data_IF_773125071978
#
_entry.id   IF_773125071978
#
_cell.length_a   1.000
_cell.length_b   1.000
_cell.length_c   1.000
_cell.angle_alpha   90.00
_cell.angle_beta   90.00
_cell.angle_gamma   90.00
#
_symmetry.space_group_name_H-M   'P 1'
#
loop_
_entity.id
_entity.type
_entity.pdbx_description
1 polymer ?
#
# COMPACT_ATOMS: atom_id res chain seq x y z
N UNK A 1 -19.84 -4.85 -8.31
CA UNK A 1 -20.48 -4.61 -7.08
C UNK A 1 -19.94 -3.43 -6.20
N UNK A 2 -20.56 -2.73 -5.36
CA UNK A 2 -19.92 -1.54 -5.00
C UNK A 2 -19.46 -1.36 -3.43
N UNK A 3 -18.46 -1.20 -2.77
CA UNK A 3 -18.83 -1.69 -1.37
C UNK A 3 -19.42 -0.05 -0.89
N UNK A 4 -20.41 -0.98 0.59
CA UNK A 4 -21.00 0.22 0.94
C UNK A 4 -19.88 1.50 1.57
N UNK A 5 -20.74 2.43 1.89
CA UNK A 5 -20.10 3.57 2.19
C UNK A 5 -19.52 3.66 3.57
N UNK A 6 -19.90 3.02 4.36
CA UNK A 6 -20.54 2.79 6.09
C UNK A 6 -18.50 1.78 6.54
N UNK A 7 -18.40 1.17 5.11
CA UNK A 7 -16.92 0.46 5.45
C UNK A 7 -15.73 0.90 4.86
N UNK A 8 -16.18 1.86 3.91
CA UNK A 8 -15.03 2.82 3.46
C UNK A 8 -14.13 3.39 4.66
N UNK A 9 -12.84 3.56 4.87
CA UNK A 9 -12.05 4.60 5.70
C UNK A 9 -11.48 5.45 4.89
N UNK A 10 -11.36 5.91 3.81
CA UNK A 10 -11.44 6.77 3.06
C UNK A 10 -12.32 7.08 2.71
N UNK A 11 -13.25 8.01 3.54
CA UNK A 11 -14.85 8.31 3.00
C UNK A 11 -15.06 9.28 2.27
N UNK A 12 -14.11 10.14 1.41
CA UNK A 12 -13.77 10.35 0.27
C UNK A 12 -14.11 9.81 -0.85
N UNK A 13 -13.65 8.55 -1.16
CA UNK A 13 -13.67 7.93 -2.49
C UNK A 13 -14.61 7.96 -2.78
N UNK A 14 -15.11 8.34 -3.89
CA UNK A 14 -16.37 8.11 -4.27
C UNK A 14 -17.52 7.11 -4.77
N UNK A 15 -16.49 5.73 -5.09
CA UNK A 15 -16.93 4.67 -5.40
C UNK A 15 -15.27 3.90 -5.02
N UNK A 16 -16.34 2.74 -4.52
CA UNK A 16 -14.98 1.52 -4.27
C UNK A 16 -15.78 0.24 -5.36
N UNK A 17 -15.28 -0.25 -6.42
CA UNK A 17 -15.89 -1.34 -7.43
C UNK A 17 -15.47 -2.81 -6.77
N UNK A 18 -15.60 -3.31 -6.23
CA UNK A 18 -15.50 -4.59 -5.99
C UNK A 18 -15.29 -6.07 -7.24
N UNK A 19 -15.96 -5.44 -8.22
CA UNK A 19 -15.74 -6.20 -9.37
C UNK A 19 -14.43 -6.20 -10.38
N UNK A 20 -14.37 -4.91 -10.22
CA UNK A 20 -13.38 -4.29 -11.16
C UNK A 20 -12.43 -3.81 -10.53
N UNK A 21 -12.14 -3.82 -9.22
CA UNK A 21 -10.73 -4.02 -8.24
C UNK A 21 -10.19 -2.64 -8.19
N UNK A 22 -11.33 -1.16 -8.23
CA UNK A 22 -10.79 0.01 -8.21
C UNK A 22 -11.43 0.73 -7.27
N UNK A 23 -11.16 1.94 -7.18
CA UNK A 23 -11.93 3.05 -6.11
C UNK A 23 -11.79 4.38 -7.31
N UNK A 24 -12.38 5.14 -7.13
CA UNK A 24 -12.58 6.30 -7.80
C UNK A 24 -12.49 7.05 -6.29
N UNK A 25 -10.98 7.74 -6.54
CA UNK A 25 -11.24 8.86 -5.74
C UNK A 25 -10.95 10.34 -5.97
N UNK A 26 -11.06 11.08 -5.47
CA UNK A 26 -10.85 13.22 -5.99
C UNK A 26 -9.78 12.82 -6.51
N UNK A 27 -9.62 13.92 -7.39
CA UNK A 27 -7.81 14.50 -7.81
C UNK A 27 -8.09 15.44 -7.08
N UNK A 28 -6.46 16.12 -7.38
CA UNK A 28 -6.41 17.58 -6.92
C UNK A 28 -4.67 17.70 -8.15
N UNK A 29 -5.42 18.97 -8.58
CA UNK A 29 -4.17 19.98 -9.53
C UNK A 29 -3.17 20.58 -8.63
N UNK A 30 -1.98 20.48 -8.67
CA UNK A 30 -0.83 21.22 -8.63
C UNK A 30 0.43 21.19 -9.98
N UNK A 31 1.22 21.85 -9.58
CA UNK A 31 2.79 21.99 -10.14
C UNK A 31 3.78 21.82 -9.09
N UNK A 32 4.55 21.40 -10.28
CA UNK A 32 6.10 20.50 -10.15
C UNK A 32 6.92 20.85 -11.10
N UNK A 33 7.53 22.26 -10.89
CA UNK A 33 8.75 23.24 -11.93
C UNK A 33 8.22 23.17 -13.15
N UNK A 34 7.04 23.71 -13.16
CA UNK A 34 6.25 23.95 -13.85
C UNK A 34 5.82 22.88 -15.23
N UNK A 35 6.06 21.52 -14.47
CA UNK A 35 5.24 20.66 -15.02
C UNK A 35 3.35 20.62 -14.37
N UNK A 36 2.47 20.41 -14.68
CA UNK A 36 1.20 19.97 -14.36
C UNK A 36 1.49 19.01 -13.66
N UNK A 37 0.94 18.55 -12.12
CA UNK A 37 0.63 17.04 -11.61
C UNK A 37 -0.46 16.90 -11.37
N UNK A 38 -1.18 15.79 -11.04
CA UNK A 38 -2.26 15.20 -10.52
C UNK A 38 -1.86 14.53 -9.30
N UNK A 39 -3.02 14.13 -8.41
CA UNK A 39 -2.61 14.11 -6.79
C UNK A 39 -3.72 13.59 -5.90
N UNK A 40 -4.00 12.66 -5.36
CA UNK A 40 -4.95 12.46 -4.67
C UNK A 40 -4.34 12.25 -2.59
N UNK A 41 -5.24 12.64 -2.10
CA UNK A 41 -5.36 12.75 -0.49
C UNK A 41 -5.81 11.82 0.13
N UNK A 42 -4.42 10.55 0.66
CA UNK A 42 -5.35 9.55 1.18
C UNK A 42 -5.71 9.22 3.07
N UNK A 43 -4.21 10.05 3.51
CA UNK A 43 -3.72 10.57 4.93
C UNK A 43 -3.64 11.66 5.12
N UNK A 44 -4.06 12.16 6.80
CA UNK A 44 -2.93 12.86 7.15
C UNK A 44 -3.12 12.94 8.95
N UNK A 45 -2.05 13.36 9.35
CA UNK A 45 -1.82 13.80 10.79
C UNK A 45 -2.71 14.33 11.95
N UNK A 46 -3.15 14.98 10.79
CA UNK A 46 -4.48 15.75 12.09
C UNK A 46 -5.46 15.22 12.26
N UNK A 47 -6.44 15.11 12.94
CA UNK A 47 -7.53 14.40 13.17
C UNK A 47 -8.64 15.09 12.44
N UNK A 48 -8.56 16.59 12.85
CA UNK A 48 -9.88 17.36 12.30
C UNK A 48 -9.43 17.41 10.77
N UNK A 49 -8.74 17.41 10.21
CA UNK A 49 -8.44 17.70 8.61
C UNK A 49 -8.79 16.20 7.95
N UNK A 50 -8.26 15.44 8.92
CA UNK A 50 -8.74 13.83 8.20
C UNK A 50 -10.51 14.09 8.05
N UNK A 51 -11.21 14.35 9.05
CA UNK A 51 -12.43 14.23 9.07
C UNK A 51 -13.19 15.09 7.96
N UNK A 52 -12.23 16.18 8.05
CA UNK A 52 -12.83 17.75 7.31
C UNK A 52 -12.79 16.72 5.60
N UNK A 53 -11.64 16.44 5.08
CA UNK A 53 -11.44 15.79 4.26
C UNK A 53 -11.37 14.25 3.34
N UNK A 54 -12.23 13.80 4.57
CA UNK A 54 -12.80 12.69 4.50
C UNK A 54 -11.86 11.31 4.22
N UNK A 55 -10.37 11.37 4.81
CA UNK A 55 -8.97 10.64 5.10
C UNK A 55 -8.49 10.04 6.09
N UNK A 56 -7.75 9.22 5.95
CA UNK A 56 -7.54 8.01 7.37
C UNK A 56 -6.73 9.37 8.03
N UNK A 57 -7.07 9.39 9.51
CA UNK A 57 -6.25 9.58 10.43
C UNK A 57 -5.41 8.83 10.55
N UNK A 58 -3.67 9.45 10.21
CA UNK A 58 -2.33 9.11 10.63
C UNK A 58 -1.83 9.03 11.49
N UNK A 59 -1.69 9.50 12.55
CA UNK A 59 -0.77 10.42 13.17
C UNK A 59 1.14 10.34 13.53
N UNK A 60 0.70 9.00 13.13
CA UNK A 60 2.17 8.53 12.98
C UNK A 60 3.10 9.53 11.89
N UNK A 61 2.59 10.16 10.73
CA UNK A 61 2.95 10.82 9.73
C UNK A 61 3.58 12.09 10.11
N UNK A 62 3.00 12.56 11.37
CA UNK A 62 3.38 13.30 12.64
C UNK A 62 5.36 13.87 12.51
N UNK A 63 5.74 12.21 12.65
CA UNK A 63 7.32 12.02 12.84
C UNK A 63 7.82 11.33 11.47
N UNK A 64 7.46 11.61 10.25
CA UNK A 64 7.91 11.41 9.03
C UNK A 64 9.56 12.04 8.75
N UNK A 65 9.39 13.12 8.88
CA UNK A 65 10.77 13.86 9.09
C UNK A 65 11.88 14.03 9.99
N UNK A 66 11.63 13.22 10.91
CA UNK A 66 12.77 13.38 12.25
C UNK A 66 13.83 12.21 11.81
N UNK A 67 15.08 12.58 11.32
CA UNK A 67 15.73 12.15 11.16
C UNK A 67 15.63 11.63 8.92
N UNK A 68 14.76 12.26 8.77
CA UNK A 68 14.79 12.02 7.39
C UNK A 68 14.20 13.21 6.65
N UNK A 69 14.45 14.29 6.54
CA UNK A 69 14.39 15.32 5.63
C UNK A 69 13.40 15.33 4.47
N UNK A 70 14.37 14.24 4.20
CA UNK A 70 13.68 13.73 2.73
C UNK A 70 12.91 13.19 1.92
N UNK A 71 12.10 12.30 3.55
CA UNK A 71 10.83 11.55 3.58
C UNK A 71 9.56 12.99 3.58
N UNK A 72 9.50 13.52 3.49
CA UNK A 72 8.39 14.64 2.98
C UNK A 72 8.83 16.12 2.44
N UNK A 73 8.12 16.10 1.60
CA UNK A 73 8.75 17.59 0.80
C UNK A 73 7.69 18.65 1.36
N UNK A 74 8.24 19.67 1.22
CA UNK A 74 7.41 21.24 1.69
C UNK A 74 6.42 21.63 0.27
N UNK A 75 5.35 21.90 0.51
CA UNK A 75 5.08 22.22 -0.86
C UNK A 75 4.47 23.30 -0.59
N UNK A 76 4.25 24.32 -1.52
CA UNK A 76 3.50 26.02 -1.50
C UNK A 76 2.25 26.20 -1.69
N UNK A 77 0.80 26.56 -1.24
CA UNK A 77 -0.40 26.83 -1.41
C UNK A 77 -0.56 28.04 -1.04
N UNK A 78 -1.88 28.75 -1.46
CA UNK A 78 -2.45 29.60 -0.92
C UNK A 78 -3.72 29.23 0.17
N UNK A 79 -4.07 28.00 0.57
CA UNK A 79 -4.99 27.38 1.44
C UNK A 79 -3.76 26.78 2.14
N UNK A 80 -3.83 26.77 3.60
CA UNK A 80 -3.30 26.29 4.84
C UNK A 80 -3.77 24.52 4.60
N UNK A 81 -4.79 24.29 4.12
CA UNK A 81 -5.62 23.10 3.91
C UNK A 81 -5.44 22.69 2.16
N UNK A 82 -4.23 21.24 2.27
CA UNK A 82 -3.77 20.69 0.93
C UNK A 82 -5.10 20.38 0.30
N UNK A 83 -5.23 20.89 -1.17
CA UNK A 83 -6.39 20.34 -1.94
C UNK A 83 -7.31 21.07 -2.18
N UNK A 84 -7.34 22.88 -1.42
CA UNK A 84 -8.34 23.86 -1.20
C UNK A 84 -8.30 24.57 -2.40
N UNK A 85 -6.78 24.72 -2.68
CA UNK A 85 -6.10 25.36 -3.45
C UNK A 85 -5.05 24.72 -4.84
N UNK A 86 -4.74 25.67 -5.44
CA UNK A 86 -3.39 24.85 -6.47
C UNK A 86 -2.07 24.58 -5.84
N UNK A 87 -1.50 23.83 -5.68
CA UNK A 87 -0.39 23.48 -5.11
C UNK A 87 1.03 23.11 -5.64
N UNK A 88 2.39 24.28 -5.13
CA UNK A 88 3.73 23.66 -5.94
C UNK A 88 3.97 22.85 -5.12
N UNK A 89 4.57 21.53 -6.06
CA UNK A 89 5.41 20.74 -4.80
C UNK A 89 6.83 21.06 -5.67
N UNK A 90 7.73 20.43 -4.56
CA UNK A 90 9.30 20.58 -4.46
C UNK A 90 9.88 19.65 -5.62
N UNK A 91 9.27 18.15 -5.52
CA UNK A 91 9.41 17.47 -6.43
C UNK A 91 8.29 16.74 -6.91
N UNK A 92 8.42 15.97 -8.19
CA UNK A 92 7.64 14.87 -8.87
C UNK A 92 8.07 13.07 -9.68
N UNK A 93 7.40 12.55 -9.24
CA UNK A 93 7.96 10.99 -10.40
C UNK A 93 7.89 11.64 -11.27
N UNK A 94 9.14 10.39 -11.84
CA UNK A 94 9.41 10.21 -13.38
C UNK A 94 8.52 9.17 -13.26
N UNK A 95 7.13 8.78 -14.43
CA UNK A 95 6.56 7.70 -15.00
C UNK A 95 6.73 7.18 -16.38
N UNK A 96 7.86 8.30 -16.92
CA UNK A 96 8.19 7.60 -18.38
C UNK A 96 9.43 5.93 -18.54
N UNK A 97 10.00 5.64 -17.13
CA UNK A 97 10.36 4.22 -17.41
C UNK A 97 9.35 3.42 -17.32
N UNK A 98 9.93 2.57 -18.54
CA UNK A 98 9.28 1.22 -18.34
C UNK A 98 9.46 0.01 -17.38
N UNK A 99 8.01 -0.19 -16.74
CA UNK A 99 8.43 -1.27 -15.87
C UNK A 99 8.57 -2.36 -16.50
N UNK A 100 9.98 -3.41 -16.35
CA UNK A 100 9.81 -4.66 -16.76
C UNK A 100 9.83 -5.63 -15.58
N UNK A 101 9.27 -7.30 -15.47
CA UNK A 101 9.36 -8.12 -14.31
C UNK A 101 10.00 -9.77 -15.44
N UNK A 102 11.01 -10.35 -14.89
CA UNK A 102 10.90 -11.56 -15.46
C UNK A 102 11.19 -12.49 -14.09
N UNK A 103 9.67 -13.62 -14.24
CA UNK A 103 9.95 -14.50 -12.92
C UNK A 103 11.28 -15.36 -12.68
N UNK A 104 11.87 -15.54 -11.82
CA UNK A 104 13.22 -16.92 -11.95
C UNK A 104 12.02 -18.32 -11.80
N UNK A 105 12.87 -19.19 -11.85
CA UNK A 105 12.77 -20.45 -12.39
C UNK A 105 11.77 -21.29 -11.39
N UNK A 106 11.45 -20.38 -9.81
CA UNK A 106 10.47 -21.10 -8.70
C UNK A 106 10.03 -19.79 -8.60
N UNK A 107 9.48 -18.83 -9.66
CA UNK A 107 9.01 -16.95 -9.29
C UNK A 107 9.75 -16.18 -8.63
N UNK A 108 10.48 -16.50 -7.16
CA UNK A 108 11.13 -16.05 -6.54
C UNK A 108 12.24 -16.52 -5.95
N UNK A 109 13.53 -15.75 -6.32
CA UNK A 109 13.54 -14.11 -6.21
C UNK A 109 13.14 -14.22 -7.93
N UNK A 110 13.00 -12.90 -8.59
CA UNK A 110 12.75 -12.77 -10.00
C UNK A 110 14.42 -12.60 -10.64
N UNK A 111 14.49 -13.28 -12.16
CA UNK A 111 15.54 -13.63 -13.11
C UNK A 111 16.33 -12.05 -13.24
N UNK A 112 15.42 -10.94 -13.48
CA UNK A 112 15.51 -10.00 -14.00
C UNK A 112 14.40 -8.66 -13.49
N UNK A 113 14.71 -7.45 -13.14
CA UNK A 113 13.26 -6.16 -13.53
C UNK A 113 13.44 -5.20 -13.40
N UNK A 114 13.15 -4.04 -13.83
CA UNK A 114 13.32 -2.95 -14.02
C UNK A 114 11.90 -1.84 -13.62
N UNK A 115 12.30 -0.95 -12.33
CA UNK A 115 11.26 0.07 -11.76
C UNK A 115 10.65 0.75 -13.49
N UNK A 116 9.37 0.91 -12.72
CA UNK A 116 8.92 1.87 -13.71
C UNK A 116 9.02 3.04 -13.41
N UNK A 117 7.90 3.74 -12.91
CA UNK A 117 8.01 5.03 -12.25
C UNK A 117 9.14 5.04 -10.92
N UNK A 118 10.14 6.57 -11.16
CA UNK A 118 10.77 6.66 -10.14
C UNK A 118 10.38 8.25 -9.39
N UNK A 119 10.98 8.40 -7.77
CA UNK A 119 10.87 9.59 -7.61
C UNK A 119 11.74 10.49 -8.07
N UNK A 120 11.81 11.31 -8.68
CA UNK A 120 12.86 12.63 -8.81
C UNK A 120 13.35 13.04 -7.69
N UNK A 121 14.63 13.91 -7.43
CA UNK A 121 15.02 14.69 -6.31
C UNK A 121 13.96 15.59 -5.86
N UNK A 122 13.95 15.19 -4.46
CA UNK A 122 12.65 15.88 -3.95
C UNK A 122 11.44 15.49 -3.75
N UNK A 123 10.92 14.32 -4.39
CA UNK A 123 9.94 13.90 -4.69
C UNK A 123 9.62 13.05 -3.23
N UNK A 124 8.68 13.18 -2.49
CA UNK A 124 8.26 12.52 -1.30
C UNK A 124 6.31 12.57 -1.67
N UNK A 125 5.85 11.49 -1.49
CA UNK A 125 4.51 11.14 -1.50
C UNK A 125 3.73 12.39 -0.19
N UNK A 126 4.77 12.43 0.91
CA UNK A 126 4.31 13.07 2.04
C UNK A 126 4.68 14.39 1.78
N UNK A 127 3.72 14.99 2.38
CA UNK A 127 3.67 16.68 2.05
C UNK A 127 3.75 17.40 3.52
N UNK A 128 3.95 18.37 3.58
CA UNK A 128 3.70 19.98 4.29
C UNK A 128 3.57 20.98 3.37
N UNK A 129 2.45 21.53 3.97
CA UNK A 129 2.27 22.66 3.31
C UNK A 129 2.94 23.73 3.99
N UNK A 130 3.71 24.50 3.25
CA UNK A 130 4.24 25.76 4.21
C UNK A 130 3.81 26.58 5.28
N UNK A 131 4.52 26.38 6.53
CA UNK A 131 3.94 27.10 8.02
C UNK A 131 3.48 26.46 7.96
N UNK A 132 2.87 25.34 7.84
CA UNK A 132 2.45 24.39 8.59
C UNK A 132 3.35 22.85 9.39
N UNK A 133 2.63 22.47 10.35
CA UNK A 133 3.16 21.27 10.77
C UNK A 133 2.75 19.83 10.50
N UNK A 134 1.21 20.19 9.60
CA UNK A 134 0.61 18.95 9.27
C UNK A 134 1.27 18.34 8.04
N UNK A 135 1.35 16.95 8.40
CA UNK A 135 1.67 15.99 7.15
C UNK A 135 0.43 15.08 6.53
N UNK A 136 0.43 15.40 5.45
CA UNK A 136 -0.53 14.54 4.24
C UNK A 136 0.21 13.71 3.81
N UNK A 137 -0.77 12.44 2.98
CA UNK A 137 0.40 11.69 2.38
C UNK A 137 -0.58 12.20 1.26
N UNK A 138 0.14 12.69 0.12
CA UNK A 138 -0.52 12.76 -0.87
C UNK A 138 0.18 12.51 -2.70
N UNK A 139 0.09 11.27 -2.61
CA UNK A 139 0.50 10.53 -4.33
C UNK A 139 0.42 11.67 -5.03
N UNK A 140 1.76 11.51 -5.72
CA UNK A 140 0.91 12.56 -7.48
C UNK A 140 0.93 10.75 -8.40
N UNK A 141 -0.28 10.86 -9.09
CA UNK A 141 -0.43 9.70 -10.01
C UNK A 141 -0.71 10.12 -11.50
N UNK A 142 0.07 11.18 -11.79
CA UNK A 142 -0.30 11.47 -13.32
C UNK A 142 0.63 12.62 -13.47
N UNK A 143 1.36 13.21 -14.75
CA UNK A 143 1.97 14.33 -14.60
C UNK A 143 1.57 14.48 -16.56
N UNK A 144 1.76 16.48 -16.17
CA UNK A 144 1.21 16.79 -17.70
C UNK A 144 -0.46 16.71 -17.54
N UNK A 145 -0.32 17.41 -18.95
CA UNK A 145 -2.09 18.27 -19.14
C UNK A 145 -2.81 17.11 -19.60
N UNK A 146 -2.36 16.01 -20.17
CA UNK A 146 -2.50 14.66 -20.92
C UNK A 146 -2.40 14.64 -22.02
N UNK A 147 -2.96 14.02 -23.21
CA UNK A 147 -3.51 12.80 -22.76
C UNK A 147 -2.82 11.57 -21.72
N UNK A 148 -3.70 10.84 -20.86
CA UNK A 148 -3.22 10.54 -19.81
C UNK A 148 -2.83 8.79 -20.26
N UNK A 149 -1.68 8.25 -20.67
CA UNK A 149 -1.48 7.07 -20.75
C UNK A 149 -1.55 6.31 -19.68
N UNK A 150 -2.85 5.21 -19.62
CA UNK A 150 -2.93 4.59 -18.55
C UNK A 150 -2.85 2.76 -19.18
N UNK A 151 -2.51 2.99 -20.50
CA UNK A 151 -1.88 1.42 -20.63
C UNK A 151 -0.52 1.03 -20.80
N UNK A 152 0.19 1.73 -20.86
CA UNK A 152 1.92 1.97 -21.05
C UNK A 152 2.31 2.48 -19.54
N UNK A 153 1.21 3.31 -18.70
CA UNK A 153 1.65 4.41 -17.77
C UNK A 153 2.73 5.39 -18.22
N UNK A 154 2.96 5.51 -19.27
CA UNK A 154 4.15 6.20 -19.73
C UNK A 154 4.29 8.07 -18.47
N UNK A 155 3.27 8.66 -18.31
CA UNK A 155 2.76 9.77 -17.34
C UNK A 155 1.53 9.28 -16.52
N UNK A 156 1.35 7.94 -16.18
CA UNK A 156 0.51 7.87 -14.83
C UNK A 156 1.19 7.04 -13.58
N UNK A 157 0.69 6.81 -12.75
CA UNK A 157 1.28 5.25 -11.49
C UNK A 157 0.42 4.51 -12.89
N UNK A 158 1.07 3.12 -12.12
CA UNK A 158 1.39 1.85 -12.83
C UNK A 158 -0.05 0.94 -12.32
N UNK A 159 -1.00 2.15 -11.76
CA UNK A 159 -2.43 1.52 -10.49
C UNK A 159 -3.50 2.10 -10.80
N UNK A 160 -3.06 3.30 -12.07
CA UNK A 160 -4.09 4.01 -12.44
C UNK A 160 -5.13 3.58 -13.89
N UNK A 161 -6.23 3.69 -13.77
CA UNK A 161 -6.79 2.89 -14.85
C UNK A 161 -7.67 4.07 -15.73
N UNK A 162 -8.43 5.36 -15.13
CA UNK A 162 -8.37 6.56 -15.14
C UNK A 162 -8.27 7.41 -14.51
N UNK A 163 -8.09 9.02 -15.47
CA UNK A 163 -8.36 10.26 -15.18
C UNK A 163 -9.20 10.86 -15.53
N UNK A 164 -10.02 11.70 -14.83
CA UNK A 164 -10.99 12.67 -15.06
C UNK A 164 -10.66 14.33 -14.85
N UNK A 165 -10.28 15.38 -15.57
CA UNK A 165 -10.17 16.28 -15.05
C UNK A 165 -11.00 17.31 -15.71
N UNK A 166 -12.00 16.58 -15.26
CA UNK A 166 -13.60 17.68 -15.85
C UNK A 166 -14.41 17.48 -14.59
N UNK A 167 -14.60 15.90 -13.87
CA UNK A 167 -15.13 15.53 -12.80
C UNK A 167 -13.83 15.66 -11.76
N UNK A 168 -12.30 15.84 -12.12
CA UNK A 168 -11.85 15.79 -10.99
C UNK A 168 -11.93 14.06 -9.94
N UNK A 169 -11.78 13.65 -11.13
CA UNK A 169 -11.15 12.02 -10.36
C UNK A 169 -10.14 10.73 -10.93
N UNK A 170 -9.82 10.10 -10.20
CA UNK A 170 -9.35 8.91 -10.87
C UNK A 170 -9.92 7.62 -10.17
N UNK A 171 -9.88 6.45 -11.03
CA UNK A 171 -10.05 5.39 -10.90
C UNK A 171 -8.75 4.53 -10.81
N UNK A 172 -8.23 3.63 -9.14
CA UNK A 172 -7.58 3.63 -8.99
C UNK A 172 -7.35 1.84 -8.81
N UNK A 173 -6.47 1.22 -8.88
CA UNK A 173 -6.79 -0.37 -8.66
C UNK A 173 -6.44 -0.28 -7.18
N UNK A 174 -7.15 -1.06 -6.52
CA UNK A 174 -6.87 -1.28 -4.33
C UNK A 174 -6.62 -2.98 -5.02
N UNK A 175 -5.78 -3.15 -3.59
CA UNK A 175 -5.57 -4.56 -3.48
C UNK A 175 -5.93 -5.08 -2.24
N UNK A 176 -6.44 -6.69 -1.93
CA UNK A 176 -7.02 -7.10 -1.00
C UNK A 176 -6.30 -7.85 -0.65
N UNK A 177 -5.90 -7.32 1.30
CA UNK A 177 -5.54 -8.00 2.18
C UNK A 177 -5.96 -8.66 3.40
N UNK A 178 -5.47 -8.50 4.25
CA UNK A 178 -5.67 -8.67 6.04
C UNK A 178 -5.77 -7.73 6.87
N UNK A 179 -6.42 -7.91 7.75
CA UNK A 179 -6.14 -6.92 8.87
C UNK A 179 -6.86 -7.63 10.47
N UNK A 180 -6.08 -7.62 11.02
CA UNK A 180 -6.97 -8.79 12.34
C UNK A 180 -7.40 -9.53 12.34
N UNK A 181 -7.23 -10.60 11.03
CA UNK A 181 -8.41 -11.31 11.08
C UNK A 181 -9.54 -11.51 9.63
N UNK A 182 -9.39 -10.36 9.50
CA UNK A 182 -10.50 -9.62 8.55
C UNK A 182 -10.23 -9.21 7.28
N UNK A 183 -10.84 -9.33 5.90
CA UNK A 183 -10.52 -8.91 4.65
C UNK A 183 -10.57 -7.47 4.68
N UNK A 184 -9.46 -6.58 3.95
CA UNK A 184 -9.42 -5.74 3.60
C UNK A 184 -9.20 -4.82 2.33
N UNK A 185 -9.07 -3.82 2.08
CA UNK A 185 -9.00 -3.20 0.87
C UNK A 185 -7.78 -2.17 1.08
N UNK A 186 -6.91 -2.07 0.43
CA UNK A 186 -5.89 -0.92 0.53
C UNK A 186 -5.36 -0.73 -0.96
N UNK A 187 -4.97 0.86 -1.20
CA UNK A 187 -4.13 1.21 -2.28
C UNK A 187 -2.79 1.12 -1.81
N UNK A 188 -1.60 1.64 -3.25
CA UNK A 188 -0.61 1.16 -2.71
C UNK A 188 0.19 2.40 -3.68
N UNK A 189 0.88 2.93 -3.47
CA UNK A 189 1.41 4.49 -4.44
C UNK A 189 2.86 4.46 -4.37
N UNK A 190 3.30 4.27 -3.53
CA UNK A 190 5.16 4.34 -3.42
C UNK A 190 5.55 2.93 -2.43
N UNK A 191 6.96 2.85 -3.31
CA UNK A 191 8.01 1.69 -2.50
C UNK A 191 9.11 2.41 -2.36
N UNK A 192 10.22 2.00 -1.17
CA UNK A 192 11.49 1.87 -0.65
C UNK A 192 12.42 1.25 -1.11
N UNK A 193 11.99 -0.09 -1.70
CA UNK A 193 12.71 -0.70 -2.20
C UNK A 193 12.39 -0.77 -3.41
N UNK A 194 13.55 -1.44 -4.70
CA UNK A 194 13.14 -1.35 -6.25
C UNK A 194 12.31 -2.71 -6.77
N UNK A 195 13.00 -3.65 -6.21
CA UNK A 195 11.78 -5.03 -6.26
C UNK A 195 10.31 -5.11 -6.16
N UNK A 196 10.04 -4.53 -4.71
CA UNK A 196 8.48 -4.47 -4.08
C UNK A 196 8.36 -3.08 -5.25
N UNK A 197 8.75 -2.00 -5.54
CA UNK A 197 7.99 -1.14 -6.31
C UNK A 197 7.41 -1.66 -7.39
N UNK A 198 8.77 -2.42 -8.17
CA UNK A 198 7.82 -3.68 -9.02
C UNK A 198 6.48 -4.39 -9.03
N UNK A 199 6.52 -5.36 -8.25
CA UNK A 199 6.41 -6.09 -7.76
C UNK A 199 4.70 -6.00 -7.05
N UNK A 200 4.41 -4.53 -6.33
CA UNK A 200 3.65 -3.52 -6.25
C UNK A 200 3.32 -2.64 -7.20
N UNK A 201 3.87 -2.58 -8.53
CA UNK A 201 3.20 -1.21 -9.16
C UNK A 201 3.36 0.47 -8.58
N UNK A 202 4.17 0.36 -7.86
CA UNK A 202 4.50 1.69 -7.13
C UNK A 202 5.52 2.12 -7.48
N UNK A 203 5.37 3.51 -7.22
CA UNK A 203 7.01 4.50 -7.45
C UNK A 203 7.60 4.12 -6.86
N UNK A 204 8.80 4.32 -7.42
CA UNK A 204 10.51 4.01 -6.69
C UNK A 204 10.45 5.49 -5.65
N UNK A 205 10.61 4.85 -5.03
CA UNK A 205 11.29 6.18 -3.94
C UNK A 205 12.22 5.86 -2.70
N UNK A 206 13.47 5.77 -3.10
CA UNK A 206 14.62 4.99 -2.16
C UNK A 206 14.49 6.02 -0.72
N UNK A 207 14.47 7.02 -1.01
CA UNK A 207 14.68 8.36 0.41
C UNK A 207 13.56 8.11 1.68
N UNK A 208 12.72 7.09 1.47
CA UNK A 208 11.53 6.65 2.41
C UNK A 208 12.21 5.92 3.21
N UNK A 209 13.42 4.85 2.86
CA UNK A 209 13.89 3.92 3.58
C UNK A 209 14.81 4.21 4.73
N UNK A 210 15.09 6.03 5.02
CA UNK A 210 15.28 6.48 6.19
C UNK A 210 14.35 7.06 6.94
N UNK A 211 13.12 6.66 7.04
CA UNK A 211 11.98 6.83 7.95
C UNK A 211 12.07 6.57 9.32
N UNK A 212 11.74 7.56 10.18
CA UNK A 212 11.99 6.81 11.29
C UNK A 212 11.23 5.86 11.81
N UNK A 213 12.27 4.82 13.20
CA UNK A 213 12.25 3.46 14.04
C UNK A 213 11.84 2.24 12.77
N UNK A 214 12.36 1.53 12.83
CA UNK A 214 12.23 0.03 12.33
C UNK A 214 11.40 -0.60 13.12
N UNK A 215 10.79 -1.30 12.73
CA UNK A 215 10.18 -2.60 13.25
C UNK A 215 8.15 -1.97 13.65
N UNK A 216 7.81 -0.64 13.41
CA UNK A 216 6.65 0.21 13.27
C UNK A 216 5.84 0.13 14.45
N UNK A 217 5.85 -0.81 15.35
CA UNK A 217 4.80 -0.66 16.82
C UNK A 217 5.44 -0.18 17.89
N UNK A 218 5.15 0.49 18.77
CA UNK A 218 5.01 0.83 19.80
C UNK A 218 6.29 1.90 20.18
N UNK A 219 6.70 2.43 19.50
CA UNK A 219 7.26 3.65 19.51
C UNK A 219 6.36 4.83 19.16
N UNK A 220 6.30 5.50 19.73
CA UNK A 220 5.30 7.10 19.55
C UNK A 220 5.88 7.81 18.63
N UNK A 221 7.46 7.67 18.33
CA UNK A 221 8.38 9.01 17.77
C UNK A 221 8.65 7.84 16.32
N UNK A 222 8.19 6.76 16.35
CA UNK A 222 7.63 5.67 14.58
C UNK A 222 7.07 7.33 13.33
N UNK A 223 7.45 7.02 12.35
CA UNK A 223 6.19 6.93 11.24
C UNK A 223 5.77 5.50 10.91
N UNK A 224 6.62 4.08 10.95
CA UNK A 224 6.26 3.46 10.03
C UNK A 224 5.12 2.37 11.09
N UNK A 225 4.07 1.42 10.32
CA UNK A 225 3.57 0.74 11.06
C UNK A 225 3.77 -0.58 10.39
N UNK A 226 3.83 -1.67 11.16
CA UNK A 226 4.06 -3.53 10.61
C UNK A 226 3.00 -3.60 9.92
N UNK A 227 3.70 -4.42 8.43
CA UNK A 227 2.93 -5.19 7.83
C UNK A 227 3.22 -6.41 6.99
N UNK A 228 3.14 -7.73 7.08
CA UNK A 228 3.59 -8.62 6.74
C UNK A 228 3.62 -9.79 5.60
N UNK A 229 4.19 -10.03 4.75
CA UNK A 229 4.38 -11.06 3.68
C UNK A 229 4.74 -12.12 3.73
N UNK A 230 4.98 -13.19 2.75
CA UNK A 230 5.38 -14.47 2.80
C UNK A 230 6.54 -14.46 1.31
N UNK A 231 7.46 -15.41 1.68
CA UNK A 231 8.28 -15.78 0.27
C UNK A 231 7.87 -16.89 0.25
N UNK A 232 7.61 -17.86 0.78
CA UNK A 232 7.39 -19.53 -0.23
C UNK A 232 6.13 -20.11 0.83
N UNK A 233 4.66 -19.36 1.02
CA UNK A 233 3.41 -19.50 0.92
C UNK A 233 3.32 -20.24 0.21
N UNK A 234 1.64 -20.71 0.14
CA UNK A 234 1.24 -21.78 -0.94
C UNK A 234 1.10 -21.03 -2.03
N UNK A 235 1.43 -21.29 -3.18
CA UNK A 235 1.03 -20.85 -4.62
C UNK A 235 0.01 -21.27 -5.64
N UNK A 236 -0.95 -21.05 -6.10
CA UNK A 236 -1.88 -21.12 -7.27
C UNK A 236 -3.09 -20.43 -7.63
N UNK A 237 -3.93 -20.31 -8.33
CA UNK A 237 -5.06 -19.75 -8.18
C UNK A 237 -6.36 -21.19 -8.12
N UNK A 238 -7.50 -21.21 -7.53
CA UNK A 238 -8.40 -22.07 -7.13
C UNK A 238 -9.10 -21.95 -8.11
N UNK A 239 -9.36 -23.06 -9.43
CA UNK A 239 -9.86 -22.95 -10.03
C UNK A 239 -11.47 -22.71 -10.60
N UNK A 240 -12.63 -22.69 -9.42
CA UNK A 240 -13.83 -22.73 -8.89
C UNK A 240 -14.24 -21.68 -8.27
N UNK A 241 -13.62 -20.92 -7.90
CA UNK A 241 -14.48 -19.56 -6.83
C UNK A 241 -14.19 -18.54 -7.43
N UNK A 242 -14.75 -17.66 -8.36
CA UNK A 242 -15.20 -16.14 -8.75
C UNK A 242 -15.05 -15.41 -7.45
N UNK A 243 -15.97 -15.78 -6.29
CA UNK A 243 -16.76 -15.25 -5.12
C UNK A 243 -15.87 -15.64 -4.00
N UNK A 244 -15.75 -16.73 -3.94
CA UNK A 244 -14.91 -17.33 -2.93
C UNK A 244 -13.64 -16.56 -2.65
N UNK A 245 -12.20 -16.06 -3.62
CA UNK A 245 -11.66 -15.29 -3.23
C UNK A 245 -11.99 -14.09 -3.01
N UNK A 246 -13.13 -13.04 -2.89
CA UNK A 246 -13.33 -12.22 -2.52
C UNK A 246 -13.33 -12.11 -0.81
N UNK A 247 -14.43 -13.18 -0.19
CA UNK A 247 -14.21 -13.36 1.83
C UNK A 247 -12.54 -13.84 2.36
N UNK A 248 -11.51 -14.53 1.54
CA UNK A 248 -10.39 -14.88 2.03
C UNK A 248 -10.51 -16.84 1.69
N UNK A 249 -11.65 -17.57 1.91
CA UNK A 249 -11.44 -18.56 1.32
C UNK A 249 -11.09 -19.39 0.80
N UNK A 250 -9.96 -20.14 0.78
CA UNK A 250 -9.27 -20.47 -0.73
C UNK A 250 -7.64 -20.07 -0.93
N UNK A 251 -7.93 -18.27 -0.88
CA UNK A 251 -6.63 -17.69 -1.02
C UNK A 251 -5.48 -18.34 -1.20
N UNK A 252 -4.33 -18.08 -1.94
CA UNK A 252 -3.26 -17.93 -1.58
C UNK A 252 -2.90 -16.84 -1.26
N UNK A 253 -1.14 -16.76 -1.43
CA UNK A 253 -0.99 -15.63 -0.50
C UNK A 253 0.49 -15.50 -0.45
N UNK A 254 1.46 -14.14 -0.47
CA UNK A 254 2.74 -13.51 -0.76
C UNK A 254 3.65 -13.37 -2.07
N UNK A 255 5.04 -13.29 -2.13
CA UNK A 255 5.61 -13.22 -3.02
C UNK A 255 5.52 -13.95 -4.34
N UNK A 256 5.83 -15.52 -3.60
CA UNK A 256 6.34 -16.18 -5.13
C UNK A 256 4.53 -16.66 -5.72
N UNK A 257 3.39 -16.60 -4.69
CA UNK A 257 2.26 -16.57 -5.48
C UNK A 257 1.69 -15.82 -6.04
N UNK A 258 2.02 -14.38 -5.89
CA UNK A 258 2.08 -13.21 -6.69
C UNK A 258 2.71 -13.14 -7.92
N UNK A 259 4.06 -13.51 -8.21
CA UNK A 259 4.97 -13.55 -9.28
C UNK A 259 4.29 -14.90 -10.20
N UNK A 260 4.21 -15.98 -9.76
CA UNK A 260 3.40 -16.72 -10.52
C UNK A 260 2.24 -17.19 -10.96
N UNK A 261 1.56 -16.18 -10.56
CA UNK A 261 -0.04 -16.00 -10.78
C UNK A 261 -0.59 -14.49 -11.07
N UNK A 262 0.03 -13.29 -10.89
CA UNK A 262 -0.28 -12.45 -10.85
C UNK A 262 0.21 -11.69 -12.25
N UNK A 263 1.08 -12.10 -13.08
CA UNK A 263 1.35 -11.33 -14.67
C UNK A 263 2.36 -10.28 -14.71
N UNK A 264 3.50 -10.21 -13.48
CA UNK A 264 4.62 -8.94 -13.28
C UNK A 264 4.78 -8.68 -13.88
N UNK A 265 5.20 -9.42 -15.42
CA UNK A 265 5.64 -8.53 -16.61
C UNK A 265 4.93 -7.87 -17.57
N UNK A 266 3.23 -7.88 -17.06
CA UNK A 266 2.26 -7.07 -17.97
C UNK A 266 1.65 -6.16 -17.08
N UNK A 267 1.34 -4.77 -18.01
CA UNK A 267 0.64 -3.63 -16.76
C UNK A 267 -0.34 -4.06 -16.81
N UNK A 268 -1.18 -3.28 -15.73
CA UNK A 268 -2.68 -3.61 -14.82
C UNK A 268 -3.44 -2.60 -15.43
N UNK A 269 -3.99 -2.42 -16.70
CA UNK A 269 -4.95 -1.84 -17.74
C UNK A 269 -5.89 -2.14 -17.88
N UNK A 270 -6.76 -1.70 -18.44
CA UNK A 270 -8.10 -2.29 -18.92
C UNK A 270 -7.79 -3.17 -20.40
N UNK A 271 -7.07 -2.34 -21.33
CA UNK A 271 -6.73 -3.50 -22.56
C UNK A 271 -5.75 -4.87 -22.05
N UNK A 272 -5.62 -5.35 -20.84
CA UNK A 272 -5.00 -6.80 -20.23
C UNK A 272 -5.74 -7.04 -19.63
N UNK A 273 -6.94 -7.38 -19.56
CA UNK A 273 -8.45 -8.15 -18.72
C UNK A 273 -7.95 -9.12 -18.00
N UNK A 274 -6.67 -9.93 -18.54
CA UNK A 274 -5.96 -11.20 -17.99
C UNK A 274 -5.32 -10.55 -16.61
N UNK A 275 -5.19 -9.63 -16.36
CA UNK A 275 -4.03 -9.28 -15.24
C UNK A 275 -5.38 -8.83 -14.33
N UNK A 276 -5.94 -8.65 -14.65
CA UNK A 276 -7.57 -7.71 -13.62
C UNK A 276 -8.16 -9.02 -13.23
N UNK A 277 -8.29 -9.88 -14.11
CA UNK A 277 -9.03 -11.08 -13.45
C UNK A 277 -8.42 -11.74 -12.60
N UNK A 278 -6.72 -12.09 -12.61
CA UNK A 278 -5.79 -12.57 -11.82
C UNK A 278 -5.64 -11.95 -11.08
N UNK A 279 -5.86 -10.57 -10.31
CA UNK A 279 -6.12 -9.99 -9.69
C UNK A 279 -7.18 -10.47 -8.42
N UNK A 280 -8.59 -10.20 -9.19
CA UNK A 280 -9.78 -10.45 -8.87
C UNK A 280 -9.64 -11.97 -7.79
N UNK A 281 -8.81 -13.16 -9.51
CA UNK A 281 -8.81 -14.19 -8.28
C UNK A 281 -8.01 -13.87 -7.16
N UNK A 282 -7.01 -12.85 -6.51
CA UNK A 282 -6.14 -12.94 -5.75
C UNK A 282 -4.41 -13.45 -6.33
N UNK A 283 -4.54 -13.02 -7.10
CA UNK A 283 -2.86 -13.32 -7.55
C UNK A 283 -1.75 -12.21 -7.50
N UNK A 284 -2.53 -10.88 -6.88
CA UNK A 284 -1.95 -10.07 -6.25
C UNK A 284 -1.19 -9.95 -5.20
N UNK A 285 -0.55 -9.21 -4.46
CA UNK A 285 0.18 -9.10 -3.24
C UNK A 285 -0.91 -8.84 -2.35
N UNK A 286 -1.27 -10.04 -1.51
CA UNK A 286 -1.86 -10.09 -0.58
C UNK A 286 -1.13 -9.82 0.73
N UNK A 287 -0.98 -8.67 1.27
CA UNK A 287 -0.63 -8.77 2.88
C UNK A 287 -0.98 -8.66 3.46
N UNK A 288 -0.73 -8.44 4.96
CA UNK A 288 -1.15 -8.14 6.33
C UNK A 288 -1.16 -7.28 7.24
N UNK A 289 -1.86 -6.82 7.58
CA UNK A 289 -1.73 -5.37 8.52
C UNK A 289 -1.63 -5.30 9.61
N UNK A 290 -0.75 -4.73 10.99
CA UNK A 290 -0.66 -5.24 11.70
C UNK A 290 -1.51 -4.20 12.89
N UNK A 291 -2.09 -2.94 12.31
CA UNK A 291 -2.71 -2.20 12.53
C UNK A 291 -4.40 -1.45 11.63
N UNK A 292 -5.38 -1.16 11.91
CA UNK A 292 -6.06 -0.48 10.88
C UNK A 292 -6.92 0.87 11.71
N UNK A 293 -6.97 1.71 10.75
CA UNK A 293 -8.19 2.73 11.43
C UNK A 293 -9.26 2.08 12.07
N UNK A 294 -9.75 1.20 12.14
CA UNK A 294 -11.04 1.20 12.53
C UNK A 294 -10.30 0.42 14.12
N UNK A 295 -9.32 0.27 14.43
CA UNK A 295 -8.95 -0.88 15.76
C UNK A 295 -9.92 0.03 17.08
N UNK A 296 -10.72 -0.54 17.65
CA UNK A 296 -11.94 -0.06 18.58
C UNK A 296 -10.91 0.67 19.80
N UNK A 297 -9.58 -0.12 19.94
CA UNK A 297 -9.04 0.80 21.18
C UNK A 297 -7.98 2.02 20.20
N UNK A 298 -8.38 3.17 21.67
CA UNK A 298 -7.41 4.44 20.86
C UNK A 298 -6.34 4.54 21.00
N UNK A 299 -5.49 3.66 21.58
CA UNK A 299 -4.02 3.23 21.36
C UNK A 299 -4.11 2.87 20.33
N UNK A 300 -4.40 1.86 20.11
CA UNK A 300 -4.43 0.77 18.90
C UNK A 300 -4.15 1.55 17.03
N UNK A 301 -4.89 2.35 16.96
CA UNK A 301 -5.69 3.18 16.06
C UNK A 301 -4.47 4.09 15.80
N UNK A 302 -3.36 4.87 16.83
CA UNK A 302 -2.77 5.43 17.17
C UNK A 302 -1.66 5.44 16.49
N UNK A 303 -1.64 3.85 16.64
CA UNK A 303 -0.17 3.20 15.85
C UNK A 303 -0.26 3.20 14.29
N UNK A 304 -1.49 3.23 13.67
CA UNK A 304 -1.67 3.12 12.21
C UNK A 304 -1.26 4.36 11.74
N UNK A 305 -0.66 3.95 10.59
CA UNK A 305 0.07 4.69 9.29
C UNK A 305 0.27 4.01 7.87
N UNK A 306 -0.22 4.85 7.46
CA UNK A 306 0.10 4.40 5.68
C UNK A 306 1.43 4.16 4.93
N UNK A 307 2.66 4.56 5.70
CA UNK A 307 3.86 3.97 5.32
C UNK A 307 4.35 2.45 6.68
N UNK A 308 3.84 1.52 5.72
CA UNK A 308 4.24 0.28 6.17
C UNK A 308 6.14 -0.20 6.09
N UNK A 309 6.25 -1.01 7.26
CA UNK A 309 7.46 -1.28 7.14
C UNK A 309 7.46 -3.11 7.03
N UNK A 310 7.79 -3.58 5.80
CA UNK A 310 7.64 -4.64 5.62
C UNK A 310 8.46 -5.95 6.42
N UNK A 311 7.95 -6.99 6.73
CA UNK A 311 8.26 -7.91 7.48
C UNK A 311 7.84 -9.13 6.59
N UNK A 312 9.48 -9.33 6.07
CA UNK A 312 9.64 -10.67 5.15
C UNK A 312 9.71 -12.33 5.60
N UNK A 313 8.38 -12.80 5.71
CA UNK A 313 8.72 -14.49 6.77
C UNK A 313 8.80 -15.38 5.50
N UNK A 314 9.87 -16.32 5.89
CA UNK A 314 10.09 -17.46 5.39
C UNK A 314 9.44 -18.39 6.03
N UNK A 315 8.53 -19.72 5.72
CA UNK A 315 7.96 -21.16 6.75
C UNK A 315 9.37 -21.73 6.66
N UNK A 316 9.56 -22.78 7.65
CA UNK A 316 10.38 -23.54 7.99
C UNK A 316 10.33 -25.10 6.79
N UNK A 317 10.90 -25.43 6.35
CA UNK A 317 10.86 -27.02 6.21
C UNK A 317 9.74 -27.50 6.82
N UNK A 318 10.14 -27.89 8.03
CA UNK A 318 8.75 -28.09 8.96
C UNK A 318 7.75 -27.69 8.98
N UNK A 319 7.76 -26.52 8.89
CA UNK A 319 5.86 -25.82 8.72
C UNK A 319 5.34 -25.98 7.47
N UNK A 320 6.38 -26.46 6.21
CA UNK A 320 5.78 -25.80 5.43
C UNK A 320 5.45 -28.04 4.63
N UNK A 321 6.05 -28.77 5.42
CA UNK A 321 5.82 -30.17 5.86
C UNK A 321 4.57 -30.46 6.25
N UNK A 322 4.44 -30.38 7.09
CA UNK A 322 3.05 -29.71 8.37
C UNK A 322 1.93 -28.80 7.30
N UNK A 323 2.03 -28.57 6.24
CA UNK A 323 1.24 -27.91 5.52
C UNK A 323 0.83 -26.04 6.65
N UNK A 324 1.54 -25.75 6.75
CA UNK A 324 1.10 -24.62 7.98
C UNK A 324 1.19 -23.10 7.04
N UNK A 325 1.89 -23.28 6.15
CA UNK A 325 2.73 -22.10 4.96
C UNK A 325 1.53 -21.94 3.82
N UNK A 326 -0.21 -22.18 4.52
CA UNK A 326 -1.26 -21.38 3.56
C UNK A 326 -1.38 -19.74 4.07
N UNK A 327 -2.43 -19.61 3.91
CA UNK A 327 -3.17 -18.33 3.97
C UNK A 327 -2.87 -17.57 5.70
N UNK A 328 -2.90 -16.37 6.01
CA UNK A 328 -2.79 -16.17 7.16
C UNK A 328 -3.33 -14.62 7.19
N UNK A 329 -4.13 -13.99 8.10
CA UNK A 329 -4.97 -13.06 7.92
C UNK A 329 -4.63 -12.15 9.08
N UNK A 330 -4.52 -12.42 10.13
CA UNK A 330 -3.72 -11.68 11.13
C UNK A 330 -2.24 -11.85 11.86
N UNK A 331 -1.65 -10.38 12.30
CA UNK A 331 0.08 -10.27 12.53
C UNK A 331 0.37 -11.46 13.46
N UNK A 332 -0.54 -11.23 14.38
CA UNK A 332 -0.06 -12.43 15.80
C UNK A 332 0.30 -13.35 15.76
N UNK A 333 -0.75 -13.85 14.68
CA UNK A 333 -0.38 -15.27 14.42
C UNK A 333 0.54 -15.39 13.00
N UNK A 334 1.02 -14.20 12.40
CA UNK A 334 2.41 -14.90 11.75
C UNK A 334 3.55 -14.24 13.54
N UNK A 335 3.50 -13.41 14.24
CA UNK A 335 4.47 -13.38 15.11
C UNK A 335 4.09 -14.69 15.93
N UNK A 336 3.22 -15.40 16.38
CA UNK A 336 3.27 -16.97 17.49
C UNK A 336 3.98 -17.78 16.67
N UNK A 337 4.16 -18.03 15.08
CA UNK A 337 4.84 -18.64 14.17
C UNK A 337 6.13 -18.24 14.23
N UNK A 338 6.83 -17.42 14.43
CA UNK A 338 7.93 -16.29 14.19
C UNK A 338 8.81 -16.87 15.56
N UNK A 339 7.98 -16.88 16.79
CA UNK A 339 8.04 -16.86 18.20
C UNK A 339 8.52 -18.49 18.64
N UNK A 340 8.16 -19.56 17.90
CA UNK A 340 8.18 -21.06 17.47
C UNK A 340 9.47 -21.32 16.36
N UNK A 341 10.16 -20.24 16.02
CA UNK A 341 11.08 -20.27 14.39
C UNK A 341 10.57 -21.38 13.67
N UNK A 342 9.17 -21.03 13.67
CA UNK A 342 8.05 -21.53 11.48
C UNK A 342 7.85 -21.19 10.92
N UNK A 343 8.28 -19.30 11.49
CA UNK A 343 8.25 -18.66 10.43
C UNK A 343 9.43 -17.64 10.55
N UNK A 344 10.51 -17.25 9.86
CA UNK A 344 11.83 -16.14 10.28
C UNK A 344 12.13 -15.39 9.23
N UNK A 345 12.88 -14.72 9.08
CA UNK A 345 13.53 -13.67 7.88
C UNK A 345 14.04 -14.34 7.17
N UNK A 346 14.75 -13.86 5.92
CA UNK A 346 15.66 -14.54 4.85
C UNK A 346 16.40 -14.75 5.43
N UNK A 347 17.21 -16.09 5.32
CA UNK A 347 18.41 -16.33 5.59
C UNK A 347 18.49 -17.25 7.20
N UNK A 348 17.04 -16.82 7.76
CA UNK A 348 16.86 -17.92 9.08
C UNK A 348 16.74 -17.12 10.48
N UNK A 349 17.18 -16.08 10.31
CA UNK A 349 16.73 -14.93 11.63
C UNK A 349 15.78 -14.75 11.70
N UNK A 350 15.48 -14.35 13.37
CA UNK A 350 14.37 -13.82 13.94
C UNK A 350 13.23 -12.93 13.02
N UNK A 351 12.32 -13.06 13.19
CA UNK A 351 11.59 -12.42 12.05
C UNK A 351 11.39 -11.11 12.40
N UNK A 352 11.32 -10.13 11.44
CA UNK A 352 11.26 -8.71 11.59
C UNK A 352 11.41 -7.55 10.59
N UNK A 353 11.64 -6.52 11.00
CA UNK A 353 11.56 -5.48 9.70
C UNK A 353 12.67 -5.72 8.46
N UNK A 354 12.51 -6.28 7.26
CA UNK A 354 13.19 -5.75 5.95
C UNK A 354 13.50 -4.71 5.76
N UNK A 355 13.71 -3.16 6.83
CA UNK A 355 13.52 -1.70 5.69
C UNK A 355 13.04 -1.85 4.25
N UNK A 356 12.47 -2.50 4.49
CA UNK A 356 11.35 -2.29 3.18
C UNK A 356 10.15 -1.12 3.35
N UNK A 357 9.77 -0.19 2.91
CA UNK A 357 8.92 0.60 3.64
C UNK A 357 8.08 0.67 2.19
N UNK A 358 7.06 0.94 2.07
CA UNK A 358 5.76 0.57 0.85
C UNK A 358 4.17 2.00 1.78
N UNK A 359 3.89 2.82 0.71
CA UNK A 359 3.09 3.79 1.17
C UNK A 359 1.70 3.11 0.89
N UNK A 360 0.84 2.62 1.58
CA UNK A 360 -0.37 1.87 1.16
C UNK A 360 -1.47 2.14 2.42
N UNK A 361 -2.08 3.32 1.75
CA UNK A 361 -3.63 3.85 2.59
C UNK A 361 -4.42 2.39 2.76
N UNK A 362 -5.40 2.50 4.00
CA UNK A 362 -6.06 1.70 4.10
C UNK A 362 -7.50 2.40 3.45
N UNK A 363 -7.91 1.74 2.60
CA UNK A 363 -9.41 1.99 1.56
C UNK A 363 -10.73 1.72 2.71
N UNK A 364 -10.72 0.76 2.86
CA UNK A 364 -11.94 -0.16 3.93
C UNK A 364 -11.77 -1.42 4.21
N UNK A 365 -12.98 -1.66 4.78
CA UNK A 365 -13.17 -3.97 5.24
C UNK A 365 -14.26 -4.53 4.21
N UNK A 366 -14.51 -5.40 3.33
CA UNK A 366 -15.32 -5.94 3.28
C UNK A 366 -16.52 -6.59 3.98
N UNK A 367 -16.29 -7.63 5.08
CA UNK A 367 -17.37 -7.44 5.86
C UNK A 367 -17.45 -7.19 7.37
N UNK A 368 -16.98 -7.25 8.20
CA UNK A 368 -16.75 -6.67 9.51
C UNK A 368 -15.49 -5.88 9.50
N UNK A 369 -15.48 -4.43 11.02
CA UNK A 369 -14.30 -3.79 10.95
C UNK A 369 -13.65 -4.44 11.70
N UNK A 370 -11.92 -4.33 10.92
CA UNK A 370 -10.91 -5.01 11.86
C UNK A 370 -11.07 -3.59 13.62
N UNK A 371 -11.45 -4.49 14.19
CA UNK A 371 -11.39 -4.03 16.05
C UNK A 371 -10.32 -4.16 16.32
N UNK A 372 -9.24 -4.91 16.27
CA UNK A 372 -8.42 -5.51 17.07
C UNK A 372 -7.85 -6.17 16.82
N UNK A 373 -6.45 -7.44 17.20
CA UNK A 373 -6.28 -8.40 16.76
C UNK A 373 -6.85 -9.80 17.33
N UNK A 374 -7.20 -10.93 16.47
CA UNK A 374 -8.52 -12.06 17.03
C UNK A 374 -7.89 -12.71 17.90
N UNK A 375 -6.45 -12.54 18.13
CA UNK A 375 -5.86 -12.97 18.67
C UNK A 375 -4.73 -12.59 19.56
N UNK A 376 -4.54 -12.62 21.18
CA UNK A 376 -3.63 -11.45 21.93
C UNK A 376 -2.24 -11.18 21.77
N UNK A 377 -1.51 -9.99 21.81
CA UNK A 377 -0.50 -10.14 21.50
C UNK A 377 0.31 -10.49 22.55
N UNK A 378 1.84 -11.49 22.24
CA UNK A 378 2.40 -12.08 23.17
C UNK A 378 2.57 -11.50 24.21
N UNK A 379 2.59 -11.90 25.15
CA UNK A 379 3.39 -11.39 26.65
C UNK A 379 2.83 -10.14 26.79
N UNK A 380 1.53 -9.32 26.47
CA UNK A 380 0.96 -8.20 26.90
C UNK A 380 -0.49 -9.18 27.53
N UNK A 381 -0.58 -8.87 28.70
CA UNK A 381 -2.02 -9.53 29.83
C UNK A 381 -3.13 -8.41 29.12
N UNK A 382 -4.06 -8.94 29.41
CA UNK A 382 -5.41 -7.80 29.09
C UNK A 382 -5.67 -6.89 29.48
#
# INVERSE_FOLDING_TARGET
MTLEKGKQTITSAERVDLTRDFATLPLHEGTAAGETVWFVITDVSDAALATELGVNHSPKLSNISRGCPACAQTVTSEDPVLGKAPVEFEGAPDFSPERTFVPGPTGFPPQSFSVGAIGRANYSPFVRVEGTGVVYNAPIVATGDGPFDVTTHSNTHDRTLAIDTEEMTTDHLFIRGFANGEPILYLSFESSDAFTAVGERSTFVPALTDSPFQNGGGETDSARASIFTFVNAKTGLEEDSPQGAAAGEGRNQGLTHAIVSGFPGVDAAVENPEVLEAFQRGADISNIFDVFPTNARASDRREYSPLWDLQIGVYSDAAVARGMNGLKTDANTVRRLADRRLVTSPGGQPLGSGNVLINCPALGFLESPPEGPRIAVPGVQP
#
